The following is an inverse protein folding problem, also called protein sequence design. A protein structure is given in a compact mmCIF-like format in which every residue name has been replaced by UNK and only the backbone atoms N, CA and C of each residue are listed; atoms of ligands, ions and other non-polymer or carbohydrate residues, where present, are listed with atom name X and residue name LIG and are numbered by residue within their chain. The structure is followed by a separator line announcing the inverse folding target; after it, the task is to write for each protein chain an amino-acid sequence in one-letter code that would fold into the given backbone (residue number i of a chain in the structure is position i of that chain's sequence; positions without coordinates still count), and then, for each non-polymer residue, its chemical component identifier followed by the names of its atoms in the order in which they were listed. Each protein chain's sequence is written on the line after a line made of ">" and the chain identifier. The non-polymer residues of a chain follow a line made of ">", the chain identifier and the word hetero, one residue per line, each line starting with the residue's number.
data_IF_176861740153
#
_entry.id   IF_176861740153
#
_cell.length_a   1.000
_cell.length_b   1.000
_cell.length_c   1.000
_cell.angle_alpha   90.00
_cell.angle_beta   90.00
_cell.angle_gamma   90.00
#
_symmetry.space_group_name_H-M   'P 1'
#
loop_
_entity.id
_entity.type
_entity.pdbx_description
1 polymer ?
#
# COMPACT_ATOMS: atom_id res chain seq x y z
N UNK A 1 23.46 12.89 -11.90
CA UNK A 1 23.29 12.35 -12.87
C UNK A 1 22.49 11.36 -13.29
N UNK A 2 21.17 11.64 -13.92
CA UNK A 2 20.26 10.62 -13.66
C UNK A 2 20.64 9.30 -15.13
N UNK A 3 20.90 8.15 -14.94
CA UNK A 3 21.61 7.04 -15.61
C UNK A 3 20.10 7.38 -16.53
N UNK A 4 19.18 6.77 -16.36
CA UNK A 4 18.00 6.87 -17.53
C UNK A 4 17.14 7.48 -17.44
N UNK A 5 16.13 7.50 -18.39
CA UNK A 5 15.10 8.65 -18.83
C UNK A 5 13.94 7.39 -18.49
N UNK A 6 12.84 8.11 -18.51
CA UNK A 6 11.72 7.57 -18.54
C UNK A 6 10.86 7.67 -20.30
N UNK A 7 10.41 6.14 -20.48
CA UNK A 7 9.82 6.39 -21.82
C UNK A 7 9.22 7.24 -22.12
N UNK A 8 8.84 7.91 -23.70
CA UNK A 8 8.09 9.30 -23.68
C UNK A 8 6.21 8.66 -23.83
N UNK A 9 5.75 7.14 -23.46
CA UNK A 9 4.69 6.74 -23.59
C UNK A 9 4.85 5.46 -22.83
N UNK A 10 3.91 4.80 -22.74
CA UNK A 10 3.72 3.34 -22.24
C UNK A 10 3.78 2.38 -23.21
N UNK A 11 4.84 1.78 -22.52
CA UNK A 11 5.10 -0.07 -23.51
C UNK A 11 4.83 -0.81 -22.96
N UNK A 12 4.12 -2.28 -23.42
CA UNK A 12 3.41 -3.06 -23.21
C UNK A 12 4.61 -4.42 -23.86
N UNK A 13 5.77 -4.28 -23.20
CA UNK A 13 6.15 -5.10 -24.30
C UNK A 13 6.13 -7.09 -23.99
N UNK A 14 5.67 -7.84 -24.78
CA UNK A 14 5.18 -9.12 -24.67
C UNK A 14 5.97 -9.91 -25.87
N UNK A 15 6.29 -11.28 -25.40
CA UNK A 15 6.63 -12.00 -26.40
C UNK A 15 5.82 -13.58 -26.50
N UNK A 16 5.66 -14.50 -27.21
CA UNK A 16 5.01 -15.55 -27.30
C UNK A 16 6.12 -16.95 -27.37
N UNK A 17 6.06 -17.84 -27.10
CA UNK A 17 6.39 -19.05 -26.75
C UNK A 17 5.65 -20.21 -27.31
N UNK A 18 6.26 -21.47 -27.52
CA UNK A 18 5.40 -22.57 -27.93
C UNK A 18 5.55 -23.60 -26.61
N UNK A 19 5.75 -23.30 -25.82
CA UNK A 19 5.63 -23.76 -24.58
C UNK A 19 5.35 -23.54 -22.94
N UNK A 20 4.58 -21.94 -22.86
CA UNK A 20 4.13 -21.48 -21.85
C UNK A 20 3.42 -20.36 -22.31
N UNK A 21 3.46 -20.27 -23.83
CA UNK A 21 2.19 -19.11 -24.27
C UNK A 21 2.76 -17.61 -24.44
N UNK A 22 2.20 -16.60 -24.03
CA UNK A 22 2.59 -15.37 -24.16
C UNK A 22 2.89 -14.78 -22.66
N UNK A 23 4.42 -14.20 -22.91
CA UNK A 23 5.18 -13.23 -21.42
C UNK A 23 4.90 -11.59 -21.16
N UNK A 24 4.44 -11.29 -20.52
CA UNK A 24 4.24 -10.16 -19.98
C UNK A 24 6.19 -9.60 -19.81
N UNK A 25 6.83 -8.73 -20.22
CA UNK A 25 7.95 -8.28 -20.03
C UNK A 25 7.95 -6.96 -18.69
N UNK A 26 8.38 -6.83 -17.31
CA UNK A 26 8.31 -5.97 -16.30
C UNK A 26 10.11 -5.95 -15.84
N UNK A 27 10.00 -4.65 -15.00
CA UNK A 27 11.47 -4.19 -14.40
C UNK A 27 11.19 -3.46 -12.95
N UNK A 28 12.16 -4.21 -11.57
CA UNK A 28 11.84 -4.32 -10.75
C UNK A 28 10.67 -3.13 -10.28
N UNK A 29 10.31 -1.36 -10.14
CA UNK A 29 9.63 -1.07 -9.25
C UNK A 29 8.22 -0.70 -9.87
N UNK A 30 8.36 -1.17 -11.20
CA UNK A 30 6.92 -1.60 -12.40
C UNK A 30 6.01 -2.69 -11.16
N UNK A 31 6.08 -3.35 -10.71
CA UNK A 31 5.21 -4.35 -9.65
C UNK A 31 4.59 -3.75 -9.31
N UNK A 32 4.80 -2.42 -8.69
CA UNK A 32 3.82 -1.63 -7.62
C UNK A 32 2.84 -0.65 -8.40
N UNK A 33 2.86 -0.71 -9.75
CA UNK A 33 2.02 0.64 -10.56
C UNK A 33 1.06 -0.28 -11.50
N UNK A 34 0.19 0.62 -12.22
CA UNK A 34 -0.84 0.53 -12.73
C UNK A 34 0.04 -0.29 -14.71
N UNK A 35 0.95 0.57 -14.86
CA UNK A 35 1.31 0.87 -16.05
C UNK A 35 2.80 0.59 -16.03
N UNK A 36 3.43 -0.51 -16.48
CA UNK A 36 3.05 -1.85 -17.63
C UNK A 36 2.04 -2.52 -17.01
N UNK A 37 2.86 -2.79 -15.39
CA UNK A 37 2.27 -4.31 -14.68
C UNK A 37 0.82 -4.66 -14.64
N UNK A 38 -0.39 -4.01 -14.50
CA UNK A 38 -1.63 -4.33 -14.57
C UNK A 38 -2.32 -4.58 -16.03
N UNK A 39 -1.42 -3.53 -16.86
CA UNK A 39 -2.16 -3.42 -17.93
C UNK A 39 -1.36 -4.64 -18.77
N UNK A 40 -0.61 -5.40 -18.50
CA UNK A 40 0.53 -6.22 -18.92
C UNK A 40 -0.33 -7.38 -18.42
N UNK A 41 -0.65 -7.18 -17.19
CA UNK A 41 -2.03 -8.45 -17.03
C UNK A 41 -2.75 -8.64 -17.20
N UNK A 42 -3.61 -7.68 -17.60
CA UNK A 42 -5.11 -7.31 -18.08
C UNK A 42 -4.74 -8.34 -19.77
N UNK A 43 -4.02 -7.85 -20.74
CA UNK A 43 -3.40 -7.69 -21.83
C UNK A 43 -3.06 -9.54 -21.89
N UNK A 44 -2.23 -10.09 -21.04
CA UNK A 44 -1.80 -11.21 -20.88
C UNK A 44 -2.76 -12.24 -20.60
N UNK A 45 -3.15 -11.99 -19.49
CA UNK A 45 -5.17 -12.13 -18.98
C UNK A 45 -5.88 -12.64 -19.84
N UNK A 46 -6.15 -12.64 -20.94
CA UNK A 46 -6.85 -12.99 -22.42
C UNK A 46 -6.29 -13.98 -22.68
N UNK A 47 -5.54 -14.86 -22.12
CA UNK A 47 -4.91 -16.21 -22.67
C UNK A 47 -4.59 -16.79 -21.58
N UNK A 48 -4.40 -18.33 -21.83
CA UNK A 48 -4.86 -19.70 -20.83
C UNK A 48 -3.60 -19.58 -20.15
N UNK A 49 -2.65 -19.00 -20.39
CA UNK A 49 -1.18 -18.75 -19.49
C UNK A 49 -1.07 -17.53 -19.37
N UNK A 50 -0.51 -17.08 -18.43
CA UNK A 50 0.01 -15.37 -17.70
C UNK A 50 1.29 -15.59 -16.85
N UNK A 51 2.05 -15.43 -17.89
CA UNK A 51 3.36 -15.45 -16.97
C UNK A 51 3.96 -13.75 -17.23
N UNK A 52 4.77 -13.85 -15.89
CA UNK A 52 5.71 -12.09 -15.98
C UNK A 52 7.11 -12.20 -15.71
N UNK A 53 7.92 -11.92 -16.64
CA UNK A 53 9.47 -11.95 -16.84
C UNK A 53 9.65 -10.62 -15.90
N UNK A 54 10.37 -11.04 -14.68
CA UNK A 54 10.41 -9.85 -13.38
C UNK A 54 11.98 -10.09 -13.35
N UNK A 55 12.93 -8.91 -14.19
CA UNK A 55 14.14 -8.59 -13.41
C UNK A 55 14.25 -7.48 -12.51
N UNK A 56 14.97 -7.98 -11.80
CA UNK A 56 14.55 -6.68 -10.32
C UNK A 56 16.46 -6.60 -9.44
N UNK A 57 16.16 -5.21 -9.14
CA UNK A 57 17.29 -4.62 -8.18
C UNK A 57 16.81 -4.59 -6.87
N UNK A 58 15.97 -5.38 -6.35
CA UNK A 58 14.95 -5.31 -4.97
C UNK A 58 15.69 -5.29 -3.78
N UNK A 59 15.37 -3.90 -2.99
CA UNK A 59 16.41 -3.38 -1.74
C UNK A 59 15.31 -3.71 -0.49
N UNK A 60 15.54 -5.22 0.13
CA UNK A 60 14.30 -5.63 0.93
C UNK A 60 13.60 -4.60 1.63
N UNK A 61 12.29 -4.55 2.26
CA UNK A 61 11.86 -3.97 3.45
C UNK A 61 10.71 -4.07 3.76
N UNK A 62 11.41 -5.02 5.11
CA UNK A 62 10.56 -5.57 6.00
C UNK A 62 9.41 -4.94 6.80
N UNK A 63 8.33 -5.23 6.95
CA UNK A 63 7.72 -6.59 7.03
C UNK A 63 6.48 -6.41 6.18
N UNK A 64 6.53 -5.48 4.89
CA UNK A 64 5.62 -5.91 3.93
C UNK A 64 5.93 -5.77 2.41
N UNK A 65 7.43 -5.04 2.30
CA UNK A 65 8.18 -5.60 0.60
C UNK A 65 9.17 -5.93 1.07
N UNK A 66 9.50 -7.05 1.51
CA UNK A 66 10.52 -8.02 1.20
C UNK A 66 10.20 -8.27 -0.08
N UNK A 67 11.13 -9.22 -1.08
CA UNK A 67 10.82 -9.20 -2.31
C UNK A 67 10.39 -11.04 -3.01
N UNK A 68 10.74 -11.53 -1.63
CA UNK A 68 9.99 -12.96 -1.58
C UNK A 68 8.57 -13.26 -1.50
N UNK A 69 8.42 -12.01 -0.23
CA UNK A 69 6.70 -12.01 -0.24
C UNK A 69 6.11 -11.33 -0.56
N UNK A 70 6.59 -10.28 -1.49
CA UNK A 70 5.66 -9.10 -2.33
C UNK A 70 5.41 -9.63 -3.59
N UNK A 71 6.61 -10.41 -4.41
CA UNK A 71 6.23 -10.81 -5.74
C UNK A 71 5.74 -12.45 -5.29
N UNK A 72 5.81 -12.98 -4.52
CA UNK A 72 4.51 -14.31 -4.61
C UNK A 72 3.47 -14.05 -4.12
N UNK A 73 3.03 -12.61 -3.68
CA UNK A 73 1.73 -12.24 -3.03
C UNK A 73 1.07 -11.59 -4.40
N UNK A 74 1.96 -10.90 -5.10
CA UNK A 74 1.49 -10.38 -6.57
C UNK A 74 1.12 -11.71 -7.17
N UNK A 75 1.50 -12.13 -7.72
CA UNK A 75 1.36 -14.09 -8.42
C UNK A 75 -0.17 -14.40 -8.00
N UNK A 76 -0.04 -14.70 -6.71
CA UNK A 76 -1.39 -15.16 -5.80
C UNK A 76 -2.28 -14.07 -6.07
N UNK A 77 -2.12 -12.92 -5.82
CA UNK A 77 -3.39 -11.62 -6.12
C UNK A 77 -3.89 -11.60 -7.19
N UNK A 78 -2.79 -11.24 -8.07
CA UNK A 78 -3.24 -11.44 -9.36
C UNK A 78 -3.30 -12.43 -10.43
N UNK A 79 -3.17 -13.40 -9.76
CA UNK A 79 -3.71 -15.01 -10.53
C UNK A 79 -2.58 -15.24 -11.83
N UNK A 80 -0.70 -14.73 -11.41
CA UNK A 80 -0.36 -14.84 -12.92
C UNK A 80 0.80 -15.58 -12.03
N UNK A 81 2.00 -16.16 -13.50
CA UNK A 81 2.98 -16.94 -13.02
C UNK A 81 4.10 -15.77 -12.62
N UNK A 82 5.14 -15.13 -11.60
CA UNK A 82 6.07 -14.22 -11.90
C UNK A 82 7.38 -15.09 -12.01
N UNK A 83 8.03 -14.95 -12.69
CA UNK A 83 9.70 -15.73 -12.46
C UNK A 83 10.68 -14.28 -12.57
N UNK A 84 11.00 -14.20 -10.88
CA UNK A 84 11.73 -13.05 -10.23
C UNK A 84 13.07 -13.36 -10.41
N UNK A 85 13.74 -12.78 -11.14
CA UNK A 85 15.37 -12.76 -10.71
C UNK A 85 16.05 -11.04 -10.39
N UNK A 86 16.08 -11.34 -8.82
CA UNK A 86 16.43 -10.25 -8.15
C UNK A 86 18.10 -10.44 -8.08
N UNK A 87 18.76 -9.34 -7.72
CA UNK A 87 20.49 -9.07 -7.44
C UNK A 87 20.66 -9.88 -6.27
N UNK A 88 21.98 -10.92 -6.14
CA UNK A 88 22.36 -10.40 -4.88
C UNK A 88 23.45 -9.34 -4.32
N UNK A 89 23.62 -8.86 -3.44
CA UNK A 89 23.99 -7.72 -2.66
C UNK A 89 23.60 -7.24 -1.15
N UNK A 90 23.92 -7.87 -0.31
CA UNK A 90 23.98 -7.76 0.96
C UNK A 90 24.28 -6.24 1.56
N UNK A 91 25.12 -5.78 0.71
CA UNK A 91 24.83 -4.25 1.49
C UNK A 91 23.49 -3.19 0.87
N UNK A 92 23.20 -3.25 -0.03
CA UNK A 92 21.86 -3.04 0.01
C UNK A 92 20.56 -3.83 0.02
N UNK A 93 21.07 -5.00 0.92
CA UNK A 93 19.96 -5.62 1.08
C UNK A 93 19.07 -6.18 0.24
N UNK A 94 19.64 -6.84 -1.12
CA UNK A 94 19.58 -7.55 -2.83
C UNK A 94 19.39 -8.48 -2.29
N UNK A 95 18.35 -9.40 -2.38
CA UNK A 95 17.94 -11.17 -2.53
C UNK A 95 17.08 -11.49 -2.17
N UNK A 96 16.36 -12.80 -2.60
CA UNK A 96 15.01 -13.30 -3.24
C UNK A 96 15.07 -13.33 -4.64
N UNK A 97 14.78 -14.42 -4.90
CA UNK A 97 15.04 -14.59 -6.53
C UNK A 97 13.99 -16.00 -5.89
N UNK A 98 12.81 -15.71 -7.34
CA UNK A 98 11.73 -17.05 -6.98
C UNK A 98 10.72 -17.23 -8.45
N UNK A 99 10.26 -18.63 -8.40
CA UNK A 99 8.78 -18.95 -9.43
C UNK A 99 8.24 -19.07 -8.59
N UNK A 100 7.16 -18.06 -8.88
CA UNK A 100 5.52 -17.95 -8.40
C UNK A 100 5.00 -18.20 -9.27
N UNK A 101 4.24 -19.46 -9.00
CA UNK A 101 2.64 -19.68 -9.57
C UNK A 101 1.47 -19.43 -8.76
N UNK A 102 0.14 -18.99 -9.04
CA UNK A 102 -0.80 -18.80 -8.02
C UNK A 102 -0.34 -19.90 -7.02
N UNK A 103 -0.37 -21.23 -7.69
CA UNK A 103 -0.62 -22.21 -6.43
C UNK A 103 0.67 -23.19 -5.78
N UNK A 104 1.93 -22.24 -6.36
CA UNK A 104 3.02 -22.80 -5.87
C UNK A 104 4.50 -21.90 -6.03
N UNK A 105 5.46 -21.73 -5.09
CA UNK A 105 6.46 -21.06 -4.82
C UNK A 105 7.78 -22.23 -4.82
N UNK A 106 8.99 -21.85 -5.79
CA UNK A 106 10.20 -22.06 -5.60
C UNK A 106 11.28 -20.89 -5.74
N UNK A 107 11.64 -21.20 -4.89
CA UNK A 107 12.58 -19.48 -4.21
C UNK A 107 13.99 -19.64 -3.60
N UNK A 108 14.55 -18.68 -3.60
CA UNK A 108 15.65 -18.68 -3.02
C UNK A 108 15.79 -17.27 -2.02
N UNK A 109 16.00 -16.89 -0.91
CA UNK A 109 16.79 -15.88 -0.12
C UNK A 109 17.53 -15.81 0.70
N UNK A 110 18.61 -15.38 0.92
CA UNK A 110 19.91 -15.43 1.67
C UNK A 110 19.62 -15.28 2.90
N UNK A 111 20.00 -15.91 3.91
CA UNK A 111 19.34 -16.12 5.28
C UNK A 111 20.81 -15.77 6.19
N UNK A 112 20.91 -15.08 6.77
CA UNK A 112 22.24 -14.96 7.66
C UNK A 112 23.58 -14.66 6.51
N UNK A 113 24.81 -14.55 6.99
CA UNK A 113 26.15 -14.24 6.21
C UNK A 113 26.39 -15.30 5.49
N UNK A 114 25.89 -15.70 4.50
CA UNK A 114 26.74 -16.51 3.59
C UNK A 114 26.65 -15.90 2.34
N UNK A 115 28.05 -16.78 1.74
CA UNK A 115 28.71 -15.69 0.88
C UNK A 115 27.70 -14.93 -0.87
N UNK A 116 28.16 -14.32 -1.09
CA UNK A 116 27.20 -13.27 -1.99
C UNK A 116 27.29 -14.17 -3.65
N UNK A 117 27.31 -15.38 -3.16
CA UNK A 117 27.07 -16.19 -4.64
C UNK A 117 25.78 -16.35 -5.22
N UNK A 118 25.88 -16.21 -6.95
CA UNK A 118 24.73 -16.73 -7.69
C UNK A 118 23.88 -17.96 -7.05
N UNK A 119 22.61 -17.70 -7.32
CA UNK A 119 21.83 -19.07 -7.76
C UNK A 119 21.41 -19.22 -8.85
N UNK A 120 20.63 -20.25 -8.84
CA UNK A 120 20.16 -20.77 -9.91
C UNK A 120 18.79 -21.63 -9.35
N UNK A 121 17.64 -21.43 -10.10
CA UNK A 121 16.29 -21.96 -9.45
C UNK A 121 15.48 -22.75 -11.01
N UNK A 122 15.15 -24.01 -10.59
CA UNK A 122 14.56 -24.53 -11.89
C UNK A 122 13.33 -25.22 -11.03
N UNK A 123 11.50 -25.23 -11.95
CA UNK A 123 10.94 -26.57 -10.95
C UNK A 123 9.96 -26.55 -12.19
N UNK A 124 9.10 -27.30 -12.32
CA UNK A 124 8.33 -27.41 -13.10
C UNK A 124 6.38 -27.09 -12.92
N UNK A 125 5.68 -27.15 -13.36
CA UNK A 125 4.25 -26.03 -13.37
C UNK A 125 3.32 -27.32 -13.41
N UNK A 126 2.45 -27.34 -12.50
CA UNK A 126 1.47 -28.17 -12.96
C UNK A 126 0.10 -27.67 -12.27
N UNK A 127 -1.25 -27.67 -12.50
CA UNK A 127 -1.94 -26.59 -11.95
C UNK A 127 -3.18 -26.99 -11.27
N UNK A 128 -4.08 -26.46 -10.40
CA UNK A 128 -5.31 -26.62 -9.83
C UNK A 128 -6.05 -25.52 -9.16
N UNK A 129 -7.37 -25.20 -8.81
CA UNK A 129 -8.23 -24.07 -8.34
C UNK A 129 -9.14 -24.58 -7.12
N UNK A 130 -9.66 -24.28 -5.66
CA UNK A 130 -11.12 -23.89 -5.33
C UNK A 130 -11.11 -22.97 -4.91
N UNK A 131 -12.81 -23.03 -3.78
CA UNK A 131 -12.90 -21.26 -2.83
C UNK A 131 -13.61 -21.53 -1.73
N UNK A 132 -14.71 -20.38 -1.59
CA UNK A 132 -15.04 -19.86 -0.01
C UNK A 132 -16.13 -20.15 0.97
N UNK A 133 -15.78 -19.06 1.88
CA UNK A 133 -17.40 -18.70 2.76
C UNK A 133 -16.18 -18.47 4.23
N UNK A 134 -17.36 -17.20 4.96
CA UNK A 134 -17.00 -16.35 6.22
C UNK A 134 -17.83 -17.12 6.96
N UNK A 135 -18.14 -15.94 8.85
CA UNK A 135 -18.20 -14.97 8.65
C UNK A 135 -18.29 -15.02 10.31
N UNK A 136 -18.68 -13.30 11.43
CA UNK A 136 -17.36 -12.11 11.35
C UNK A 136 -16.88 -11.56 12.54
N UNK A 137 -17.43 -11.22 13.70
CA UNK A 137 -16.87 -9.64 14.36
C UNK A 137 -16.96 -9.53 15.85
N UNK A 138 -16.02 -8.88 16.56
CA UNK A 138 -16.45 -7.83 17.64
C UNK A 138 -15.08 -7.03 17.78
N UNK A 139 -14.97 -5.71 18.60
CA UNK A 139 -14.01 -4.90 18.81
C UNK A 139 -13.40 -4.79 20.03
N UNK A 140 -12.08 -4.70 20.04
CA UNK A 140 -11.20 -3.47 21.25
C UNK A 140 -10.29 -2.79 20.73
N UNK A 141 -9.83 -2.09 22.24
CA UNK A 141 -8.79 -0.66 22.19
C UNK A 141 -7.76 -1.11 21.10
N UNK A 142 -7.28 0.14 20.32
CA UNK A 142 -6.59 0.36 19.41
C UNK A 142 -5.59 1.67 19.77
N UNK A 143 -3.90 1.71 19.08
CA UNK A 143 -3.03 2.53 19.19
C UNK A 143 -2.25 2.81 17.87
N UNK A 144 -1.84 3.84 17.49
CA UNK A 144 -0.62 4.44 16.51
C UNK A 144 0.49 3.25 16.39
N UNK A 145 1.25 3.60 15.22
CA UNK A 145 2.59 2.91 14.83
C UNK A 145 3.15 3.16 13.48
N UNK A 146 4.33 3.37 13.50
CA UNK A 146 5.13 3.59 12.22
C UNK A 146 5.00 2.13 11.65
N UNK A 147 5.02 2.00 10.20
CA UNK A 147 5.40 0.49 9.39
C UNK A 147 5.30 1.24 8.28
N UNK A 148 6.67 0.76 7.44
CA UNK A 148 7.22 1.06 6.37
C UNK A 148 6.57 2.92 6.09
N UNK A 149 6.79 4.24 6.72
CA UNK A 149 7.47 5.00 6.39
C UNK A 149 5.30 6.05 6.98
N UNK A 150 4.58 5.07 6.73
CA UNK A 150 3.27 4.96 6.91
C UNK A 150 2.67 4.99 8.48
N UNK A 151 1.71 5.45 8.85
CA UNK A 151 1.53 5.38 10.71
C UNK A 151 -0.04 4.77 10.04
N UNK A 152 0.18 3.64 10.75
CA UNK A 152 -0.73 2.49 10.91
C UNK A 152 -1.44 2.60 12.51
N UNK A 153 -2.65 2.37 12.44
CA UNK A 153 -3.46 1.76 13.62
C UNK A 153 -3.48 0.35 13.77
N UNK A 154 -3.32 0.35 14.97
CA UNK A 154 -2.61 -1.23 15.42
C UNK A 154 -3.96 -1.28 17.14
N UNK A 155 -3.83 -2.91 16.85
CA UNK A 155 -4.41 -3.55 18.42
C UNK A 155 -3.98 -4.28 18.75
N UNK A 156 -3.49 -4.85 19.66
CA UNK A 156 -2.92 -5.85 20.44
C UNK A 156 -3.20 -7.64 20.49
N UNK A 157 -2.19 -8.21 20.23
CA UNK A 157 -3.31 -9.92 20.04
C UNK A 157 -2.46 -10.17 21.69
N UNK A 158 -3.13 -9.62 22.84
CA UNK A 158 -3.37 -10.44 24.32
C UNK A 158 -3.01 -11.08 24.50
N UNK A 159 -4.61 -11.93 24.04
CA UNK A 159 -4.99 -13.14 24.12
C UNK A 159 -4.96 -14.20 23.88
N UNK A 160 -4.97 -15.13 24.57
CA UNK A 160 -4.47 -16.58 24.06
C UNK A 160 -5.31 -17.06 22.54
N UNK A 161 -6.46 -16.26 22.57
CA UNK A 161 -7.54 -16.26 21.12
C UNK A 161 -8.49 -15.39 21.37
N UNK A 162 -8.65 -14.85 19.25
CA UNK A 162 -9.35 -13.13 19.89
C UNK A 162 -10.58 -13.31 18.76
N UNK A 163 -11.13 -12.75 18.32
CA UNK A 163 -11.67 -11.74 17.53
C UNK A 163 -11.33 -10.18 18.05
N UNK A 164 -10.74 -9.63 16.62
CA UNK A 164 -10.22 -8.03 16.47
C UNK A 164 -10.53 -7.34 15.45
N UNK A 165 -10.50 -5.86 15.86
CA UNK A 165 -11.18 -5.59 14.71
C UNK A 165 -10.47 -3.90 14.80
N UNK A 166 -9.94 -3.43 13.63
CA UNK A 166 -9.06 -2.36 14.21
C UNK A 166 -9.44 -1.62 12.44
N UNK A 167 -9.48 0.23 12.66
CA UNK A 167 -9.86 0.64 11.40
C UNK A 167 -8.55 1.85 11.26
N UNK A 168 -8.52 2.25 9.70
CA UNK A 168 -8.22 3.83 9.50
C UNK A 168 -9.14 4.36 8.77
N UNK A 169 -9.90 5.41 9.01
CA UNK A 169 -11.12 6.15 8.48
C UNK A 169 -11.68 5.37 8.34
N UNK A 170 -12.38 5.03 7.03
CA UNK A 170 -13.27 3.62 7.00
C UNK A 170 -13.15 2.34 5.99
N UNK A 171 -11.85 1.96 6.44
CA UNK A 171 -11.37 0.95 6.29
C UNK A 171 -10.80 0.08 7.46
N UNK A 172 -11.66 -0.86 7.51
CA UNK A 172 -11.19 -1.98 8.18
C UNK A 172 -10.71 -3.24 8.67
N UNK A 173 -9.79 -3.40 9.50
CA UNK A 173 -9.52 -5.24 9.47
C UNK A 173 -10.08 -6.03 10.78
N UNK A 174 -10.08 -7.03 10.37
CA UNK A 174 -10.88 -8.14 11.30
C UNK A 174 -9.86 -9.30 11.21
N UNK A 175 -9.67 -9.88 12.35
CA UNK A 175 -8.92 -10.87 12.55
C UNK A 175 -9.49 -11.83 13.38
N UNK A 176 -9.98 -12.70 13.27
CA UNK A 176 -9.83 -14.21 14.26
C UNK A 176 -8.83 -14.85 14.22
N UNK A 177 -7.98 -14.99 15.66
CA UNK A 177 -6.86 -15.91 15.80
C UNK A 177 -7.16 -16.56 17.11
N UNK A 178 -5.67 -17.53 16.89
CA UNK A 178 -6.00 -18.82 18.41
C UNK A 178 -4.41 -19.11 18.15
N UNK A 179 -3.79 -18.72 19.14
CA UNK A 179 -1.85 -19.14 19.51
C UNK A 179 -2.42 -20.78 19.65
N UNK A 180 -1.41 -21.57 18.77
CA UNK A 180 -0.98 -22.70 18.73
C UNK A 180 0.22 -23.22 19.73
N UNK A 181 0.98 -22.17 19.30
CA UNK A 181 2.21 -21.89 20.47
C UNK A 181 2.60 -20.53 20.77
N UNK A 182 2.78 -19.69 21.67
CA UNK A 182 3.28 -18.25 21.80
C UNK A 182 3.56 -18.06 23.44
N UNK A 183 4.44 -17.06 23.22
CA UNK A 183 5.26 -16.54 24.76
C UNK A 183 5.14 -15.01 24.74
N UNK A 184 4.04 -14.50 25.80
CA UNK A 184 4.35 -12.68 25.48
C UNK A 184 5.09 -12.42 26.23
N UNK A 185 6.14 -13.04 27.05
CA UNK A 185 7.34 -12.78 27.88
C UNK A 185 8.79 -12.81 26.57
N UNK A 186 8.28 -12.51 25.21
CA UNK A 186 9.63 -13.22 24.21
C UNK A 186 8.80 -12.05 23.58
N UNK A 187 7.73 -11.97 22.73
CA UNK A 187 7.35 -11.45 21.80
C UNK A 187 5.67 -11.37 21.70
N UNK A 188 5.26 -10.21 21.18
CA UNK A 188 4.50 -9.11 20.85
C UNK A 188 4.13 -9.45 19.29
N UNK A 189 2.68 -8.60 19.04
CA UNK A 189 2.08 -9.25 17.94
C UNK A 189 0.92 -7.83 17.83
N UNK A 190 0.71 -7.14 16.24
CA UNK A 190 -0.29 -6.68 16.32
C UNK A 190 -1.14 -6.75 15.14
N UNK A 191 -2.45 -6.51 15.17
CA UNK A 191 -3.25 -6.38 14.11
C UNK A 191 -3.21 -4.73 13.67
N UNK A 192 -2.65 -4.03 12.28
CA UNK A 192 -2.75 -3.19 12.29
C UNK A 192 -3.55 -2.63 10.91
N UNK A 193 -4.41 -1.17 10.40
CA UNK A 193 -4.87 -0.65 9.46
C UNK A 193 -4.43 0.22 9.29
N UNK A 194 -3.95 0.25 7.55
CA UNK A 194 -3.57 1.69 7.19
C UNK A 194 -4.77 2.13 5.72
N UNK A 195 -5.06 3.36 5.34
CA UNK A 195 -5.80 3.41 3.89
C UNK A 195 -5.53 5.01 3.40
N UNK A 196 -4.04 5.12 2.58
CA UNK A 196 -3.75 6.35 2.34
C UNK A 196 -2.49 6.49 1.26
N UNK A 197 -2.11 7.71 1.53
CA UNK A 197 -0.90 7.90 0.14
C UNK A 197 0.43 7.53 0.88
N UNK A 198 1.08 6.19 0.54
CA UNK A 198 2.25 6.21 0.92
C UNK A 198 3.33 7.48 0.92
N UNK A 199 3.82 7.55 2.33
CA UNK A 199 4.75 8.53 2.80
C UNK A 199 6.06 8.20 2.28
N UNK A 200 6.58 7.80 1.64
CA UNK A 200 7.82 7.34 0.75
C UNK A 200 8.04 8.46 -0.06
N UNK A 201 9.48 8.02 -0.63
CA UNK A 201 9.95 9.04 -1.66
C UNK A 201 9.25 8.97 -2.78
N UNK A 202 8.45 8.13 -2.59
CA UNK A 202 7.76 7.75 -4.11
C UNK A 202 6.22 7.47 -3.76
N UNK A 203 5.23 8.38 -4.01
CA UNK A 203 3.92 8.50 -3.99
C UNK A 203 3.13 7.37 -4.30
N UNK A 204 2.20 6.52 -3.73
CA UNK A 204 0.80 5.83 -4.52
C UNK A 204 0.44 5.07 -2.98
N UNK A 205 -1.26 5.28 -3.88
CA UNK A 205 -2.28 4.75 -2.67
C UNK A 205 -2.26 3.37 -2.54
N UNK A 206 -2.48 2.89 -1.38
CA UNK A 206 -2.47 1.73 -0.60
C UNK A 206 -3.78 1.53 0.67
N UNK A 207 -4.42 0.54 0.86
CA UNK A 207 -5.37 -0.16 1.81
C UNK A 207 -4.55 -1.32 2.74
N UNK A 208 -3.76 -1.45 3.38
CA UNK A 208 -2.96 -2.26 3.81
C UNK A 208 -3.68 -3.35 5.55
N UNK A 209 -3.76 -4.25 5.27
CA UNK A 209 -4.40 -5.53 6.45
C UNK A 209 -3.18 -5.72 7.00
N UNK A 210 -2.55 -6.14 8.06
CA UNK A 210 -1.52 -6.99 8.55
C UNK A 210 -1.52 -6.98 9.88
N UNK A 211 -1.29 -8.43 10.03
CA UNK A 211 -0.73 -9.07 11.62
C UNK A 211 0.63 -9.03 11.33
N UNK A 212 1.31 -8.29 12.52
CA UNK A 212 2.82 -8.37 12.43
C UNK A 212 3.55 -8.69 13.57
N UNK A 213 4.74 -9.44 13.91
CA UNK A 213 5.45 -9.49 14.85
C UNK A 213 5.95 -7.85 15.37
N UNK A 214 5.95 -7.81 16.32
CA UNK A 214 6.84 -6.66 17.03
C UNK A 214 8.62 -6.50 16.93
N UNK A 215 8.82 -5.50 17.09
CA UNK A 215 10.69 -5.92 17.45
C UNK A 215 11.06 -6.24 18.63
N UNK A 216 10.56 -5.52 19.49
CA UNK A 216 10.44 -6.11 21.07
C UNK A 216 8.87 -5.81 21.89
N UNK A 217 8.83 -6.06 23.17
CA UNK A 217 7.90 -6.24 23.69
C UNK A 217 7.11 -5.25 24.30
N UNK A 218 7.32 -3.86 23.71
CA UNK A 218 6.89 -2.42 23.62
C UNK A 218 6.04 -2.57 22.00
N UNK A 219 4.73 -1.65 22.20
CA UNK A 219 3.83 -1.25 21.14
C UNK A 219 4.73 -0.60 20.06
N UNK A 220 5.46 0.45 20.06
CA UNK A 220 6.15 1.44 19.64
C UNK A 220 7.08 0.22 18.79
N UNK A 221 7.22 -0.51 19.18
CA UNK A 221 8.49 -1.42 17.88
C UNK A 221 7.34 -2.13 16.93
N UNK A 222 5.96 -2.22 16.95
CA UNK A 222 4.94 -2.67 15.69
C UNK A 222 5.33 -2.12 14.49
N UNK A 223 5.33 -3.07 13.79
CA UNK A 223 6.04 -2.41 12.14
C UNK A 223 7.17 -2.57 12.10
N UNK A 224 8.24 -2.31 13.04
CA UNK A 224 9.38 -1.99 12.05
C UNK A 224 10.14 -3.44 12.08
N UNK A 225 11.44 -3.79 11.76
CA UNK A 225 12.00 -4.91 11.11
C UNK A 225 12.59 -6.02 12.09
N UNK A 226 12.09 -7.22 11.33
CA UNK A 226 11.48 -8.45 12.49
C UNK A 226 12.02 -9.88 11.09
N UNK A 227 13.23 -10.43 11.31
CA UNK A 227 13.47 -11.81 10.74
C UNK A 227 13.44 -13.00 11.54
N UNK A 228 13.25 -12.84 13.11
CA UNK A 228 13.01 -13.98 13.96
C UNK A 228 11.88 -14.43 14.25
N UNK A 229 10.96 -15.38 14.58
CA UNK A 229 9.82 -15.35 15.00
C UNK A 229 9.46 -16.84 15.40
N UNK A 230 9.10 -16.99 16.78
CA UNK A 230 8.97 -18.42 17.27
C UNK A 230 7.49 -18.83 17.44
N UNK A 231 6.57 -17.63 17.73
CA UNK A 231 4.80 -17.69 18.04
C UNK A 231 4.47 -17.90 16.84
N UNK A 232 3.29 -19.16 16.95
CA UNK A 232 2.49 -19.58 15.67
C UNK A 232 0.88 -19.65 16.06
N UNK A 233 -0.07 -18.91 15.37
CA UNK A 233 -1.67 -18.85 15.13
C UNK A 233 -2.07 -19.91 14.24
N UNK A 234 -3.17 -20.00 14.07
CA UNK A 234 -4.07 -19.79 13.49
C UNK A 234 -4.99 -19.09 13.04
N UNK A 235 -4.82 -18.54 12.20
CA UNK A 235 -6.16 -17.12 11.86
C UNK A 235 -6.63 -17.32 10.69
N UNK A 236 -8.12 -16.49 10.84
CA UNK A 236 -8.23 -15.99 9.62
C UNK A 236 -8.44 -13.93 9.56
N UNK A 237 -7.43 -13.78 8.35
CA UNK A 237 -7.34 -12.39 8.64
C UNK A 237 -8.17 -11.88 6.99
N UNK A 238 -9.43 -10.83 7.48
CA UNK A 238 -9.99 -10.06 5.97
C UNK A 238 -9.89 -8.81 6.18
N UNK A 239 -10.34 -8.15 5.17
CA UNK A 239 -10.87 -6.45 4.52
C UNK A 239 -12.02 -6.25 4.09
N UNK A 240 -12.67 -5.63 3.55
CA UNK A 240 -13.45 -5.10 2.90
C UNK A 240 -12.29 -3.55 2.01
N UNK A 241 -11.67 -4.02 0.56
CA UNK A 241 -11.24 -3.00 -0.17
C UNK A 241 -11.77 -2.11 -0.88
N UNK A 242 -11.18 -1.05 -1.23
CA UNK A 242 -12.09 -0.23 -2.48
C UNK A 242 -11.24 -0.45 -3.64
N UNK A 243 -10.73 -1.68 -4.07
CA UNK A 243 -10.14 -2.68 -5.28
C UNK A 243 -9.43 -3.83 -5.55
N UNK A 244 -9.94 -4.30 -6.02
CA UNK A 244 -9.94 -5.60 -6.76
C UNK A 244 -8.30 -6.24 -6.33
N UNK A 245 -7.30 -5.49 -6.92
CA UNK A 245 -5.71 -5.34 -6.76
C UNK A 245 -5.31 -5.38 -5.52
N UNK A 246 -5.57 -6.66 -4.69
CA UNK A 246 -5.12 -6.94 -3.14
C UNK A 246 -4.22 -8.39 -3.19
N UNK A 247 -3.18 -8.13 -2.71
CA UNK A 247 -2.04 -9.01 -2.95
C UNK A 247 -1.54 -9.74 -1.45
N UNK A 248 -2.45 -10.79 -1.17
CA UNK A 248 -2.15 -11.41 -0.26
C UNK A 248 -0.53 -12.36 0.11
N UNK A 249 0.15 -12.22 1.47
CA UNK A 249 1.07 -12.79 1.91
C UNK A 249 1.51 -13.19 3.30
N UNK A 250 1.91 -14.70 3.73
CA UNK A 250 2.60 -15.32 5.15
C UNK A 250 3.67 -15.33 4.67
N UNK A 251 4.61 -14.60 5.50
CA UNK A 251 5.95 -14.63 5.57
C UNK A 251 6.08 -15.21 7.34
N UNK A 252 6.89 -16.64 7.27
CA UNK A 252 7.04 -16.90 8.52
C UNK A 252 8.98 -16.95 9.14
N UNK A 253 9.72 -17.23 10.06
CA UNK A 253 10.39 -17.60 10.23
C UNK A 253 11.72 -17.93 9.20
N UNK A 254 12.48 -17.89 9.59
CA UNK A 254 14.11 -17.90 8.41
C UNK A 254 13.33 -17.49 6.67
N UNK A 255 12.31 -16.67 7.02
CA UNK A 255 12.24 -16.23 5.60
C UNK A 255 11.65 -17.26 4.42
N UNK A 256 10.67 -17.76 5.46
CA UNK A 256 10.10 -18.60 4.75
C UNK A 256 8.44 -18.12 4.05
N UNK A 257 7.90 -17.96 2.60
CA UNK A 257 6.85 -17.61 3.02
C UNK A 257 5.70 -18.82 2.59
N UNK A 258 5.07 -18.57 2.50
CA UNK A 258 3.42 -19.34 2.68
C UNK A 258 2.65 -19.55 1.85
N UNK A 259 1.84 -19.88 1.45
CA UNK A 259 0.55 -20.14 0.84
C UNK A 259 -0.43 -20.52 1.95
N UNK A 260 -1.84 -19.61 2.12
CA UNK A 260 -2.60 -19.75 3.01
C UNK A 260 -3.37 -20.96 2.56
N UNK A 261 -4.03 -21.97 3.43
CA UNK A 261 -5.12 -22.63 3.03
C UNK A 261 -6.08 -22.28 2.18
N UNK A 262 -6.40 -20.74 2.22
CA UNK A 262 -7.82 -21.13 1.91
C UNK A 262 -7.86 -18.89 1.63
N UNK A 263 -8.09 -18.60 0.32
CA UNK A 263 -7.88 -17.10 -0.34
C UNK A 263 -9.65 -16.96 -0.93
N UNK A 264 -10.13 -16.18 -0.32
CA UNK A 264 -11.23 -15.97 -0.52
C UNK A 264 -11.21 -14.32 -1.45
N UNK A 265 -12.16 -13.75 -2.33
CA UNK A 265 -11.87 -12.56 -2.63
C UNK A 265 -13.99 -12.55 -3.50
N UNK A 266 -14.48 -11.69 -2.81
CA UNK A 266 -15.59 -11.71 -3.45
C UNK A 266 -16.03 -10.17 -3.62
N UNK A 267 -17.20 -10.54 -5.16
CA UNK A 267 -17.96 -9.15 -5.87
C UNK A 267 -17.88 -7.78 -4.92
N UNK A 268 -17.42 -7.71 -3.11
CA UNK A 268 -18.10 -6.71 -2.53
C UNK A 268 -17.16 -5.82 -2.32
N UNK A 269 -16.20 -6.64 -2.67
CA UNK A 269 -14.55 -5.86 -2.15
C UNK A 269 -13.90 -6.69 -0.72
N UNK A 270 -14.70 -7.78 -0.32
CA UNK A 270 -14.43 -8.22 0.62
C UNK A 270 -13.09 -9.55 0.21
N UNK A 271 -11.84 -9.31 0.58
CA UNK A 271 -10.93 -10.33 0.80
C UNK A 271 -10.52 -10.56 2.08
N UNK A 272 -10.41 -12.24 2.07
CA UNK A 272 -10.14 -13.02 3.21
C UNK A 272 -9.48 -14.13 2.96
N UNK A 273 -7.80 -13.80 4.07
CA UNK A 273 -7.09 -15.05 4.23
C UNK A 273 -7.51 -16.33 5.48
N UNK A 274 -7.24 -17.24 4.87
CA UNK A 274 -7.20 -18.32 6.42
C UNK A 274 -5.46 -18.86 6.37
N UNK A 275 -5.18 -19.13 7.47
CA UNK A 275 -4.10 -20.19 7.62
C UNK A 275 -4.69 -21.22 9.21
N UNK A 276 -4.17 -22.87 9.05
CA UNK A 276 -4.18 -23.48 9.84
C UNK A 276 -3.15 -24.39 10.42
N UNK A 277 -3.39 -24.59 11.31
CA UNK A 277 -1.62 -25.61 12.03
C UNK A 277 -0.62 -25.08 11.25
N UNK A 278 -0.21 -23.54 11.48
CA UNK A 278 0.97 -22.84 11.10
C UNK A 278 2.18 -23.46 11.74
N UNK A 279 3.25 -24.17 11.40
CA UNK A 279 3.86 -24.39 11.43
C UNK A 279 5.70 -23.82 11.81
N UNK A 280 6.39 -22.97 11.27
CA UNK A 280 6.96 -21.82 11.71
C UNK A 280 6.14 -20.78 11.84
N UNK A 281 7.35 -19.74 13.07
CA UNK A 281 6.70 -18.76 13.94
C UNK A 281 6.39 -17.74 12.50
N UNK A 282 5.27 -17.01 13.02
CA UNK A 282 4.78 -15.75 12.29
C UNK A 282 5.68 -14.67 11.65
N UNK A 283 6.41 -14.07 10.98
CA UNK A 283 6.62 -12.71 11.31
C UNK A 283 5.49 -11.61 10.40
N UNK A 284 5.04 -11.81 10.03
CA UNK A 284 3.72 -11.30 9.51
C UNK A 284 2.98 -11.86 8.39
N UNK A 285 1.40 -11.65 8.24
CA UNK A 285 0.42 -11.94 7.22
C UNK A 285 -0.40 -10.80 7.04
N UNK A 286 -0.44 -10.45 5.47
CA UNK A 286 -0.81 -9.57 5.30
C UNK A 286 -1.56 -9.55 3.82
N UNK A 287 -2.65 -8.61 3.80
CA UNK A 287 -3.60 -8.14 2.58
C UNK A 287 -3.38 -7.03 2.21
N UNK A 288 -2.25 -6.95 1.21
CA UNK A 288 -2.23 -5.55 0.44
C UNK A 288 -2.90 -4.98 -0.52
N UNK A 289 -3.86 -4.37 -0.60
CA UNK A 289 -4.70 -3.25 -1.74
C UNK A 289 -3.59 -2.30 -2.46
N UNK A 290 -3.94 -2.45 -3.50
CA UNK A 290 -3.08 -0.92 -4.32
C UNK A 290 -4.57 -0.34 -4.85
N UNK A 291 -4.41 1.19 -4.78
CA UNK A 291 -5.55 1.99 -5.38
C UNK A 291 -5.05 2.77 -6.04
N UNK A 292 -4.61 2.21 -7.35
CA UNK A 292 -4.05 2.48 -8.46
C UNK A 292 -4.81 4.25 -8.83
N UNK A 293 -6.16 3.96 -9.18
CA UNK A 293 -6.70 5.30 -9.36
C UNK A 293 -6.71 6.47 -8.50
N UNK A 294 -6.64 6.40 -7.17
CA UNK A 294 -5.69 7.31 -6.43
C UNK A 294 -4.36 7.87 -6.32
N UNK A 295 -3.32 7.17 -7.29
CA UNK A 295 -1.83 7.62 -7.16
C UNK A 295 -1.69 9.16 -7.86
N UNK A 296 -2.27 9.11 -9.16
CA UNK A 296 -2.34 10.43 -9.87
C UNK A 296 -3.65 11.52 -9.23
N UNK A 297 -4.26 11.72 -8.33
CA UNK A 297 -4.72 12.40 -7.96
C UNK A 297 -4.00 13.36 -7.22
N UNK A 298 -4.41 14.90 -7.94
CA UNK A 298 -3.62 16.05 -7.35
C UNK A 298 -4.40 16.12 -5.92
N UNK A 299 -3.16 16.83 -5.24
CA UNK A 299 -3.82 16.64 -3.73
C UNK A 299 -4.74 17.96 -3.62
N UNK A 300 -6.22 17.66 -2.62
CA UNK A 300 -7.18 18.62 -2.45
C UNK A 300 -5.92 19.44 -1.47
N UNK A 301 -5.12 20.35 -2.00
CA UNK A 301 -4.38 21.39 -1.54
C UNK A 301 -4.80 22.33 -0.44
N UNK A 302 -5.12 21.95 1.01
CA UNK A 302 -5.58 22.69 2.04
C UNK A 302 -5.76 24.40 1.62
N UNK A 303 -4.37 24.81 0.94
CA UNK A 303 -3.77 25.76 1.16
C UNK A 303 -5.00 26.60 -0.64
N UNK A 304 -5.00 26.08 -1.17
CA UNK A 304 -6.06 26.31 -2.65
C UNK A 304 -7.27 26.54 -1.79
N UNK A 305 -7.84 25.75 -0.90
CA UNK A 305 -9.11 26.04 -0.78
C UNK A 305 -9.37 27.32 0.49
N UNK A 306 -8.01 27.59 1.21
CA UNK A 306 -7.75 28.57 2.07
C UNK A 306 -7.59 29.99 0.88
N UNK A 307 -6.87 29.50 -0.13
CA UNK A 307 -6.74 30.94 -0.82
C UNK A 307 -8.22 30.96 -1.11
N UNK A 308 -9.03 30.23 -2.02
CA UNK A 308 -10.69 30.51 -2.24
C UNK A 308 -11.27 31.56 -1.28
N UNK A 309 -11.28 31.10 -0.31
CA UNK A 309 -11.81 31.45 1.03
C UNK A 309 -11.28 33.04 1.26
N UNK A 310 -10.37 32.89 1.34
CA UNK A 310 -9.44 34.08 1.78
C UNK A 310 -9.59 35.40 0.19
N UNK A 311 -10.05 34.77 -0.48
CA UNK A 311 -10.21 35.85 -1.70
C UNK A 311 -11.48 36.02 -1.75
N UNK A 312 -12.44 34.89 -1.26
CA UNK A 312 -13.72 35.74 -0.87
C UNK A 312 -13.88 36.53 0.26
N UNK A 313 -13.44 36.30 1.27
CA UNK A 313 -13.59 37.08 2.15
C UNK A 313 -12.91 38.35 2.23
N UNK A 314 -11.51 38.81 1.39
CA UNK A 314 -10.84 40.09 0.77
C UNK A 314 -11.60 40.82 -0.25
N UNK A 315 -12.83 39.68 -1.12
CA UNK A 315 -13.79 40.73 -2.22
C UNK A 315 -14.75 41.40 -1.34
N UNK A 316 -15.85 40.27 -0.35
CA UNK A 316 -16.25 40.61 0.44
C UNK A 316 -15.97 41.83 1.26
N UNK A 317 -14.54 42.02 1.65
CA UNK A 317 -14.50 43.20 2.63
C UNK A 317 -14.11 44.37 1.94
N UNK A 318 -13.97 44.24 0.62
CA UNK A 318 -13.31 45.30 -0.46
C UNK A 318 -14.70 45.75 -0.77
N UNK A 319 -15.80 45.19 -0.97
CA UNK A 319 -17.00 45.59 -1.02
C UNK A 319 -17.75 46.10 -0.07
N UNK A 320 -17.88 45.70 1.54
CA UNK A 320 -17.79 46.85 2.62
C UNK A 320 -17.09 47.93 2.42
N UNK A 321 -15.88 48.31 2.26
CA UNK A 321 -14.85 49.52 2.44
C UNK A 321 -15.84 50.12 1.40
N UNK A 322 -15.96 49.89 0.36
CA UNK A 322 -17.04 50.60 -1.16
C UNK A 322 -18.19 50.97 -0.82
N UNK A 323 -19.09 49.74 -0.37
CA UNK A 323 -20.01 51.16 0.97
C UNK A 323 -20.12 52.10 1.35
N UNK A 324 -19.22 51.64 2.71
CA UNK A 324 -18.56 52.77 3.70
C UNK A 324 -17.92 53.83 2.86
N UNK A 325 -17.56 53.93 2.32
CA UNK A 325 -17.00 55.04 1.17
C UNK A 325 -18.25 55.70 0.73
N UNK A 326 -18.73 54.68 -0.08
CA UNK A 326 -19.97 55.50 -0.98
C UNK A 326 -20.97 56.67 0.09
N UNK A 327 -21.17 55.75 1.74
CA UNK A 327 -22.20 56.36 2.26
C UNK A 327 -21.10 57.22 3.27
N UNK A 328 -20.06 57.80 3.20
CA UNK A 328 -19.49 59.03 3.39
C UNK A 328 -19.22 60.04 2.42
N UNK A 329 -19.44 59.95 1.29
CA UNK A 329 -19.42 60.58 0.08
C UNK A 329 -20.48 61.02 -0.28
N UNK A 330 -21.73 60.41 0.39
CA UNK A 330 -23.04 60.94 -0.12
C UNK A 330 -23.26 62.26 1.55
N UNK A 331 -22.58 62.30 2.47
CA UNK A 331 -22.45 63.07 3.51
C UNK A 331 -21.49 64.50 3.96
N UNK A 332 -20.69 63.86 2.76
CA UNK A 332 -19.63 65.47 2.81
C UNK A 332 -19.85 66.43 1.52
N UNK A 333 -20.75 66.63 0.68
CA UNK A 333 -21.39 67.66 -0.30
C UNK A 333 -22.03 68.40 0.61
N UNK A 334 -21.93 69.12 1.27
CA UNK A 334 -22.42 70.51 1.85
C UNK A 334 -21.51 71.67 2.03
N UNK A 335 -21.25 72.39 0.61
CA UNK A 335 -20.36 73.24 0.62
C UNK A 335 -20.34 74.66 0.84
N UNK A 336 -19.06 75.01 1.15
CA UNK A 336 -19.35 76.65 1.10
C UNK A 336 -20.36 77.61 0.08
N UNK A 337 -20.83 78.58 0.31
CA UNK A 337 -21.26 79.62 -1.14
C UNK A 337 -20.01 80.37 -0.82
N UNK A 338 -20.08 80.51 -2.49
CA UNK A 338 -19.62 82.35 -2.87
C UNK A 338 -20.55 83.31 -3.01
N UNK A 339 -20.13 84.38 -3.00
CA UNK A 339 -21.34 85.54 -3.44
C UNK A 339 -20.40 86.07 -4.21
N UNK A 340 -20.88 86.68 -5.30
CA UNK A 340 -20.49 87.61 -6.57
C UNK A 340 -19.87 89.15 -6.44
N UNK A 341 -18.54 89.41 -6.98
CA UNK A 341 -18.36 90.97 -6.38
C UNK A 341 -18.81 91.41 -8.00
N UNK A 342 -18.92 92.85 -7.84
CA UNK A 342 -19.73 93.14 -8.92
C UNK A 342 -18.69 95.12 -9.10
N UNK A 343 -18.89 95.21 -10.58
CA UNK A 343 -18.41 96.11 -11.44
C UNK A 343 -17.16 95.96 -12.11
N UNK A 344 -16.42 97.06 -12.86
CA UNK A 344 -17.22 98.26 -13.85
C UNK A 344 -17.14 98.14 -14.96
N UNK A 345 -17.60 98.74 -15.66
CA UNK A 345 -17.45 99.30 -17.28
C UNK A 345 -17.04 100.39 -17.01
N UNK A 346 -16.58 100.79 -18.50
CA UNK A 346 -16.13 102.16 -19.20
C UNK A 346 -14.70 102.39 -18.83
N UNK A 347 -13.84 103.24 -19.73
CA UNK A 347 -14.18 103.16 -21.40
C UNK A 347 -12.98 103.15 -21.97
#
# INVERSE_FOLDING_TARGET
>A
MESFDTPPKLELITFDTPFAGKFGLIICFDILFHDPTVALVKMVGSFIHTDLIFSTAWMNALPLLDSIQFHRAFSLGANVTVLSSNLRNEKHRMTGSGIYTPFSATFYHAVNRGPEEGRLLVTKSDHCHRGRCADSPSPGSSFTGTMAHDLYNFVLLNETQGNLRVCDSTFCCHLQYKWTAHNKSKELYALGAFAGMHNGSIRYAVQVCAVVRCAGLEASSCGQHVLEAESKMDFLLEATFQTDYVYPSVLMNCMEVKQPDKLEKTTGGRVAMKYSNLTGGLITACLYGRMYQLDHLPQNNSNTLKLIVFLLLFVFFLFLICKYCQHKIVHTRAGPRYTPLQRSFGD
#
